data_IF_567880815508
#
_entry.id   IF_567880815508
#
_cell.length_a   1.000
_cell.length_b   1.000
_cell.length_c   1.000
_cell.angle_alpha   90.00
_cell.angle_beta   90.00
_cell.angle_gamma   90.00
#
_symmetry.space_group_name_H-M   'P 1'
#
loop_
_entity.id
_entity.type
_entity.pdbx_description
1 polymer ?
#
# COMPACT_ATOMS: atom_id res chain seq x y z
N UNK A 1 4.18 -8.45 19.20
CA UNK A 1 4.88 -8.17 17.60
C UNK A 1 4.80 -6.91 17.77
N UNK A 2 5.36 -6.48 16.54
CA UNK A 2 4.82 -4.80 16.26
C UNK A 2 4.76 -4.54 14.93
N UNK A 3 3.55 -4.20 14.41
CA UNK A 3 2.71 -4.36 13.46
C UNK A 3 3.75 -2.89 12.80
N UNK A 4 4.21 -3.27 11.15
CA UNK A 4 4.73 -2.38 10.61
C UNK A 4 3.69 -1.34 10.52
N UNK A 5 3.95 0.49 9.87
CA UNK A 5 2.95 1.06 9.67
C UNK A 5 2.74 0.97 8.33
N UNK A 6 1.54 0.75 8.09
CA UNK A 6 1.18 0.43 6.61
C UNK A 6 0.09 1.50 5.81
N UNK A 7 0.68 1.94 4.54
CA UNK A 7 -0.45 2.99 4.07
C UNK A 7 -0.67 2.36 2.44
N UNK A 8 -1.97 2.25 2.52
CA UNK A 8 -2.37 2.05 1.30
C UNK A 8 -2.93 3.25 0.21
N UNK A 9 -1.95 3.69 -0.61
CA UNK A 9 -2.82 4.37 -1.92
C UNK A 9 -3.24 3.88 -2.87
N UNK A 10 -4.75 4.13 -3.40
CA UNK A 10 -5.63 3.10 -4.02
C UNK A 10 -6.89 3.88 -4.37
N UNK A 11 -7.40 3.55 -5.19
CA UNK A 11 -8.90 3.89 -5.91
C UNK A 11 -9.92 2.54 -5.44
N UNK A 12 -10.76 2.87 -4.67
CA UNK A 12 -11.79 1.83 -4.71
C UNK A 12 -12.29 1.44 -5.34
N UNK A 13 -12.44 1.61 -6.61
CA UNK A 13 -13.29 0.95 -8.13
C UNK A 13 -11.48 0.29 -8.47
N UNK A 14 -10.52 0.24 -8.17
CA UNK A 14 -9.55 -0.25 -8.92
C UNK A 14 -9.60 -1.58 -8.41
N UNK A 15 -9.33 -2.65 -9.39
CA UNK A 15 -9.37 -4.35 -8.48
C UNK A 15 -7.95 -4.06 -7.76
N UNK A 16 -6.63 -4.01 -8.88
CA UNK A 16 -5.76 -4.26 -7.85
C UNK A 16 -5.73 -3.75 -6.81
N UNK A 17 -6.54 -2.44 -6.15
CA UNK A 17 -7.02 -2.00 -4.73
C UNK A 17 -7.19 -2.72 -4.03
N UNK A 18 -8.68 -2.69 -4.68
CA UNK A 18 -9.51 -4.09 -3.67
C UNK A 18 -8.55 -5.19 -3.42
N UNK A 19 -8.01 -5.77 -4.11
CA UNK A 19 -7.35 -6.98 -3.99
C UNK A 19 -6.20 -7.02 -2.79
N UNK A 20 -5.79 -5.99 -2.91
CA UNK A 20 -4.45 -5.41 -1.87
C UNK A 20 -5.14 -4.83 -0.30
N UNK A 21 -6.60 -4.26 -0.59
CA UNK A 21 -6.84 -4.13 0.67
C UNK A 21 -7.83 -5.64 1.50
N UNK A 22 -8.40 -6.31 0.59
CA UNK A 22 -8.68 -7.16 1.01
C UNK A 22 -7.72 -7.97 1.48
N UNK A 23 -6.82 -8.36 0.82
CA UNK A 23 -5.31 -9.12 1.57
C UNK A 23 -5.27 -8.85 3.09
N UNK A 24 -4.74 -7.24 3.05
CA UNK A 24 -4.52 -7.03 4.21
C UNK A 24 -6.05 -7.42 5.77
N UNK A 25 -6.82 -6.75 5.01
CA UNK A 25 -8.08 -7.08 5.64
C UNK A 25 -8.23 -8.64 6.53
N UNK A 26 -7.91 -9.91 5.50
CA UNK A 26 -8.28 -11.49 5.27
C UNK A 26 -7.59 -11.79 6.39
N UNK A 27 -5.83 -10.92 6.57
CA UNK A 27 -4.96 -11.17 7.46
C UNK A 27 -4.54 -10.72 8.65
N UNK A 28 -5.92 -9.26 8.44
CA UNK A 28 -6.00 -8.63 9.99
C UNK A 28 -5.17 -8.15 10.37
N UNK A 29 -4.42 -7.01 9.37
CA UNK A 29 -3.43 -6.69 8.91
C UNK A 29 -3.76 -4.73 9.31
N UNK A 30 -3.41 -3.92 10.15
CA UNK A 30 -3.79 -2.82 10.38
C UNK A 30 -3.16 -1.71 9.27
N UNK A 31 -4.00 -1.37 8.41
CA UNK A 31 -3.24 0.30 7.34
C UNK A 31 -4.42 1.17 7.29
N UNK A 32 -3.64 2.52 6.87
CA UNK A 32 -4.36 3.35 6.49
C UNK A 32 -4.28 3.60 4.75
N UNK A 33 -5.83 3.78 4.91
CA UNK A 33 -6.18 3.92 2.97
C UNK A 33 -6.34 5.41 2.95
N UNK A 34 -5.22 5.60 1.77
CA UNK A 34 -5.42 6.89 1.05
C UNK A 34 -6.15 6.93 -0.12
N UNK A 35 -7.18 7.47 0.18
CA UNK A 35 -8.19 7.57 -1.41
C UNK A 35 -7.34 8.76 -2.17
N UNK A 36 -6.69 7.98 -3.42
CA UNK A 36 -6.51 9.00 -4.39
C UNK A 36 -7.51 9.51 -5.25
N UNK A 37 -8.74 8.90 -4.93
CA UNK A 37 -9.88 9.61 -5.79
C UNK A 37 -10.56 11.24 -4.82
N UNK A 38 -10.20 10.83 -3.64
CA UNK A 38 -11.11 12.03 -2.84
C UNK A 38 -9.87 13.10 -2.87
N UNK A 39 -8.70 12.87 -2.81
CA UNK A 39 -7.68 13.41 -2.46
C UNK A 39 -6.64 13.79 -3.10
N UNK A 40 -6.53 14.53 -4.03
CA UNK A 40 -5.48 15.55 -5.48
C UNK A 40 -4.14 15.39 -4.76
N UNK A 41 -4.07 15.60 -3.56
CA UNK A 41 -3.03 15.26 -2.56
C UNK A 41 -1.97 14.34 -2.84
N UNK A 42 -2.77 12.95 -2.52
CA UNK A 42 -2.38 11.40 -2.71
C UNK A 42 -1.68 11.61 -4.26
N UNK A 43 -2.52 12.13 -5.52
CA UNK A 43 -2.23 11.16 -6.51
C UNK A 43 -0.55 12.32 -7.21
N UNK A 44 -0.63 13.44 -6.71
CA UNK A 44 0.80 14.10 -6.46
C UNK A 44 2.17 13.29 -5.78
N UNK A 45 1.50 12.89 -4.68
CA UNK A 45 2.10 11.80 -3.94
C UNK A 45 2.90 10.90 -4.12
N UNK A 46 1.48 9.99 -4.64
CA UNK A 46 2.12 8.82 -5.41
C UNK A 46 2.97 8.61 -6.86
N UNK A 47 2.78 9.79 -7.84
CA UNK A 47 3.38 10.36 -8.90
C UNK A 47 4.84 10.68 -8.60
N UNK A 48 5.31 11.44 -7.45
CA UNK A 48 6.81 11.77 -6.85
C UNK A 48 7.20 10.46 -6.50
N UNK A 49 6.88 9.28 -6.01
CA UNK A 49 7.18 8.19 -5.48
C UNK A 49 7.75 7.29 -6.80
N UNK A 50 7.28 7.46 -7.87
CA UNK A 50 6.90 6.50 -9.14
C UNK A 50 7.01 7.38 -10.44
N UNK A 51 8.21 7.95 -10.58
CA UNK A 51 8.99 8.83 -11.53
C UNK A 51 7.61 9.44 -12.48
N UNK A 52 7.01 9.94 -11.46
CA UNK A 52 6.16 10.60 -12.26
C UNK A 52 4.59 9.98 -12.50
N UNK A 53 4.42 9.07 -12.30
CA UNK A 53 3.12 8.01 -12.86
C UNK A 53 2.45 7.93 -11.68
N UNK A 54 1.35 8.35 -11.72
CA UNK A 54 0.48 7.56 -10.87
C UNK A 54 -0.31 6.30 -10.77
N UNK A 55 0.60 5.70 -10.61
CA UNK A 55 -0.05 3.99 -10.13
C UNK A 55 -0.74 3.62 -8.97
N UNK A 56 -1.83 2.97 -8.92
CA UNK A 56 -2.28 2.27 -7.94
C UNK A 56 -2.51 1.01 -8.16
N UNK A 57 -2.54 -0.03 -6.88
CA UNK A 57 -2.33 0.49 -5.40
C UNK A 57 -0.69 0.90 -5.19
N UNK A 58 -0.29 1.96 -4.94
CA UNK A 58 0.83 2.02 -4.29
C UNK A 58 1.16 2.21 -2.55
N UNK A 59 1.36 0.99 -2.14
CA UNK A 59 1.84 0.49 -0.76
C UNK A 59 3.48 0.79 -0.44
N UNK A 60 2.93 1.84 0.99
CA UNK A 60 4.67 2.71 1.80
C UNK A 60 4.30 1.09 2.93
N UNK A 61 4.91 0.47 3.33
CA UNK A 61 5.22 -0.25 4.41
C UNK A 61 6.78 0.52 5.33
N UNK A 62 6.36 1.23 6.45
CA UNK A 62 7.07 1.97 7.19
C UNK A 62 8.06 3.03 5.92
N UNK A 63 9.44 2.69 5.69
CA UNK A 63 10.22 3.70 5.13
C UNK A 63 10.45 2.72 3.68
N UNK A 64 9.37 1.72 3.16
CA UNK A 64 9.53 1.34 1.68
C UNK A 64 8.25 1.34 0.78
N UNK A 65 8.42 1.61 -0.11
CA UNK A 65 7.51 1.76 -1.16
C UNK A 65 7.14 0.69 -2.32
N UNK A 66 6.28 0.08 -2.61
CA UNK A 66 5.64 -0.75 -3.23
C UNK A 66 4.97 -0.32 -4.59
N UNK A 67 4.91 -0.71 -5.63
CA UNK A 67 3.79 -0.23 -6.49
C UNK A 67 3.61 -1.23 -7.08
N UNK A 68 1.98 -1.56 -6.63
CA UNK A 68 1.25 -2.44 -7.23
C UNK A 68 1.81 -4.01 -7.35
N UNK A 69 2.16 -4.54 -6.16
CA UNK A 69 2.70 -5.34 -5.30
C UNK A 69 1.87 -6.57 -5.78
N UNK A 70 2.16 -7.88 -6.29
CA UNK A 70 1.29 -8.60 -6.16
C UNK A 70 1.38 -9.35 -4.50
N UNK A 71 0.30 -10.21 -4.55
CA UNK A 71 0.11 -10.76 -2.39
C UNK A 71 0.91 -11.64 -2.16
N UNK A 72 1.99 -12.09 -3.00
CA UNK A 72 2.91 -12.33 -2.08
C UNK A 72 4.38 -11.76 -1.71
N UNK A 73 4.32 -10.95 -2.59
CA UNK A 73 6.02 -9.65 -2.47
C UNK A 73 4.74 -8.47 -1.45
N UNK A 74 3.64 -8.24 -1.15
CA UNK A 74 3.34 -7.39 -0.25
C UNK A 74 3.34 -8.81 1.60
N UNK A 75 2.86 -10.09 1.15
CA UNK A 75 3.19 -10.68 2.88
C UNK A 75 4.46 -10.74 3.22
N UNK A 76 5.39 -11.04 1.97
CA UNK A 76 7.02 -10.82 2.14
C UNK A 76 7.43 -9.65 2.83
N UNK A 77 7.03 -8.32 2.16
CA UNK A 77 7.79 -7.29 2.54
C UNK A 77 7.09 -7.24 3.90
N UNK A 78 5.72 -7.26 4.58
CA UNK A 78 5.43 -7.02 5.51
C UNK A 78 6.05 -8.22 6.91
N UNK A 79 5.99 -9.08 6.70
CA UNK A 79 6.85 -10.20 7.07
C UNK A 79 8.15 -9.57 8.00
N UNK A 80 8.91 -9.23 6.63
CA UNK A 80 10.39 -8.35 6.57
C UNK A 80 10.35 -7.01 7.77
N UNK A 81 9.53 -6.93 7.23
CA UNK A 81 9.23 -5.27 7.90
C UNK A 81 8.82 -5.09 9.87
N UNK A 82 8.28 -6.93 10.05
CA UNK A 82 7.62 -6.87 11.42
C UNK A 82 9.02 -7.78 11.50
N UNK A 83 9.96 -8.49 11.39
CA UNK A 83 10.72 -9.21 11.99
C UNK A 83 12.24 -8.12 12.14
N UNK A 84 12.03 -7.19 10.99
CA UNK A 84 13.31 -6.74 11.53
C UNK A 84 13.46 -5.13 12.95
N UNK A 85 12.25 -5.38 13.62
CA UNK A 85 11.74 -4.48 14.77
C UNK A 85 11.52 -5.21 16.43
#
# INVERSE_FOLDING_TARGET
MKQPNIAVYGSRTCEDTIRTTRFLDDHQIPYEFKDVDESPEYNSYIASLNAGKRVTPTIRIDNETFVNPSEEELGRAIEAAASAR
#
